data_IF_635665424691
#
_entry.id   IF_635665424691
#
_cell.length_a   1.000
_cell.length_b   1.000
_cell.length_c   1.000
_cell.angle_alpha   90.00
_cell.angle_beta   90.00
_cell.angle_gamma   90.00
#
_symmetry.space_group_name_H-M   'P 1'
#
loop_
_entity.id
_entity.type
_entity.pdbx_description
1 polymer ?
#
# COMPACT_ATOMS: atom_id res chain seq x y z
N UNK A 1 -0.18 26.14 10.32
CA UNK A 1 0.09 24.80 10.93
C UNK A 1 -0.53 23.32 10.04
N UNK A 2 -1.96 23.78 9.55
CA UNK A 2 -2.02 22.45 8.16
C UNK A 2 -0.29 21.93 7.20
N UNK A 3 0.38 23.58 7.50
CA UNK A 3 1.78 22.70 6.14
C UNK A 3 2.34 21.77 7.32
N UNK A 4 2.57 21.52 8.61
CA UNK A 4 3.92 20.72 9.09
C UNK A 4 2.68 19.43 9.29
N UNK A 5 1.58 19.07 9.73
CA UNK A 5 1.26 17.90 9.32
C UNK A 5 0.89 17.27 7.46
N UNK A 6 0.92 18.50 6.99
CA UNK A 6 1.59 17.74 5.33
C UNK A 6 2.37 17.51 5.14
N UNK A 7 3.55 18.43 5.49
CA UNK A 7 5.17 17.49 5.62
C UNK A 7 5.27 16.52 6.11
N UNK A 8 4.45 16.04 7.63
CA UNK A 8 4.56 14.74 8.15
C UNK A 8 4.15 13.61 7.19
N UNK A 9 2.77 13.67 6.74
CA UNK A 9 2.61 13.05 5.84
C UNK A 9 2.93 12.74 4.32
N UNK A 10 3.59 13.96 4.13
CA UNK A 10 4.52 13.68 2.72
C UNK A 10 6.06 12.76 3.40
N UNK A 11 6.20 12.96 4.45
CA UNK A 11 7.72 12.02 5.03
C UNK A 11 7.14 10.68 5.34
N UNK A 12 5.70 10.66 5.77
CA UNK A 12 5.54 9.09 5.82
C UNK A 12 5.31 8.25 4.84
N UNK A 13 5.01 9.17 3.38
CA UNK A 13 4.82 8.65 2.51
C UNK A 13 5.74 8.57 1.70
N UNK A 14 7.21 8.96 2.07
CA UNK A 14 8.50 8.77 1.53
C UNK A 14 8.68 7.08 1.64
N UNK A 15 9.17 6.58 0.05
CA UNK A 15 9.64 5.31 -0.44
C UNK A 15 10.71 4.96 0.69
N UNK A 16 11.41 5.30 1.23
CA UNK A 16 12.60 5.53 2.00
C UNK A 16 11.47 5.14 3.54
N UNK A 17 10.37 5.26 3.98
CA UNK A 17 9.94 5.17 5.09
C UNK A 17 8.95 3.76 4.75
N UNK A 18 8.37 3.44 3.92
CA UNK A 18 7.72 2.18 3.41
C UNK A 18 8.49 1.15 2.83
N UNK A 19 10.05 1.38 2.66
CA UNK A 19 10.68 0.12 2.30
C UNK A 19 11.67 -0.07 3.41
N UNK A 20 11.41 0.78 4.67
CA UNK A 20 12.33 0.69 6.05
C UNK A 20 11.24 -0.30 6.70
N UNK A 21 10.12 0.17 6.45
CA UNK A 21 9.10 -1.02 7.27
C UNK A 21 8.93 -2.19 6.55
N UNK A 22 8.98 -2.17 5.58
CA UNK A 22 8.92 -3.38 4.60
C UNK A 22 10.04 -4.72 4.77
N UNK A 23 11.37 -3.51 4.57
CA UNK A 23 12.67 -4.42 5.21
C UNK A 23 12.96 -5.08 6.58
N UNK A 24 12.19 -4.44 7.62
CA UNK A 24 11.57 -4.55 9.18
C UNK A 24 10.95 -5.80 8.92
N UNK A 25 9.90 -6.01 8.73
CA UNK A 25 9.01 -7.16 8.95
C UNK A 25 9.33 -8.26 7.38
N UNK A 26 10.16 -8.20 6.59
CA UNK A 26 10.78 -8.95 5.95
C UNK A 26 11.66 -9.77 6.63
N UNK A 27 12.44 -9.38 7.48
CA UNK A 27 13.77 -9.63 8.50
C UNK A 27 13.10 -10.62 9.55
N UNK A 28 12.13 -9.67 10.40
CA UNK A 28 11.25 -10.07 11.48
C UNK A 28 9.85 -10.75 12.16
N UNK A 29 9.13 -11.22 10.61
CA UNK A 29 7.81 -11.22 11.13
C UNK A 29 7.73 -12.63 10.87
N UNK A 30 8.61 -13.36 10.55
CA UNK A 30 8.73 -14.75 10.49
C UNK A 30 9.70 -15.34 11.89
N UNK A 31 9.74 -14.57 12.57
CA UNK A 31 10.64 -14.32 14.10
C UNK A 31 9.36 -14.74 14.77
N UNK A 32 8.38 -13.71 15.20
CA UNK A 32 7.18 -13.58 15.68
C UNK A 32 6.53 -15.07 16.07
N UNK A 33 5.96 -15.11 17.57
CA UNK A 33 5.96 -15.92 18.05
C UNK A 33 4.15 -15.31 19.03
N UNK A 34 3.08 -15.38 17.54
CA UNK A 34 2.10 -15.05 18.07
C UNK A 34 1.13 -15.71 18.83
N UNK A 35 0.82 -14.92 20.03
CA UNK A 35 -0.22 -15.38 21.21
C UNK A 35 -1.77 -15.63 20.40
N UNK A 36 -2.82 -16.21 21.36
CA UNK A 36 -3.85 -15.83 20.87
C UNK A 36 -4.73 -14.67 21.36
N UNK A 37 -5.54 -14.17 20.93
CA UNK A 37 -6.44 -12.98 20.85
C UNK A 37 -6.62 -12.13 22.28
N UNK A 38 -6.22 -11.76 23.01
CA UNK A 38 -6.39 -11.47 24.48
C UNK A 38 -5.04 -11.87 25.20
N UNK A 39 -4.17 -12.92 24.62
CA UNK A 39 -3.35 -13.12 25.34
C UNK A 39 -2.05 -12.73 25.45
N UNK A 40 -1.09 -12.65 26.70
CA UNK A 40 -0.04 -12.03 26.91
C UNK A 40 0.73 -12.75 25.48
N UNK A 41 1.94 -11.77 24.91
CA UNK A 41 2.40 -11.90 23.80
C UNK A 41 3.92 -12.58 24.16
N UNK A 42 4.58 -12.99 23.68
CA UNK A 42 6.08 -13.60 24.11
C UNK A 42 7.03 -12.45 23.83
N UNK A 43 7.95 -12.93 24.61
CA UNK A 43 9.13 -12.11 25.29
C UNK A 43 10.03 -11.67 24.10
N UNK A 44 10.19 -12.69 23.21
CA UNK A 44 10.49 -12.37 21.65
C UNK A 44 9.68 -11.80 20.81
N UNK A 45 8.49 -11.96 20.90
CA UNK A 45 7.77 -10.42 20.66
C UNK A 45 7.86 -9.36 20.60
N UNK A 46 8.21 -9.21 21.98
CA UNK A 46 8.29 -7.72 22.55
C UNK A 46 9.78 -7.62 22.49
N UNK A 47 10.66 -8.33 22.01
CA UNK A 47 11.99 -7.85 21.84
C UNK A 47 11.85 -7.15 20.50
N UNK A 48 11.35 -7.93 19.40
CA UNK A 48 11.20 -7.48 17.89
C UNK A 48 10.70 -6.04 17.73
N UNK A 49 9.39 -6.33 18.67
CA UNK A 49 8.73 -4.76 19.21
C UNK A 49 8.95 -3.88 19.56
N UNK A 50 9.76 -3.75 20.58
CA UNK A 50 10.93 -2.84 21.21
C UNK A 50 11.50 -2.34 19.76
N UNK A 51 12.47 -3.17 18.80
CA UNK A 51 13.42 -3.19 17.78
C UNK A 51 12.32 -2.39 16.61
N UNK A 52 10.99 -2.53 16.33
CA UNK A 52 9.72 -1.60 15.71
C UNK A 52 9.98 -0.59 15.92
N UNK A 53 9.76 -0.07 17.65
CA UNK A 53 9.51 1.49 18.48
C UNK A 53 10.97 1.66 17.97
N UNK A 54 11.72 1.90 18.19
CA UNK A 54 13.08 2.24 17.61
C UNK A 54 13.18 2.43 16.46
N UNK A 55 13.28 1.75 15.39
CA UNK A 55 12.71 2.25 14.11
C UNK A 55 12.45 3.14 13.80
N UNK A 56 10.86 3.40 14.28
CA UNK A 56 10.09 4.27 14.21
C UNK A 56 10.42 5.71 14.40
N UNK A 57 10.99 5.72 16.20
CA UNK A 57 11.90 6.79 16.86
C UNK A 57 12.72 7.26 15.80
N UNK A 58 14.02 6.76 15.20
CA UNK A 58 14.90 7.19 14.56
C UNK A 58 14.05 7.77 13.65
N UNK A 59 12.82 7.46 12.26
CA UNK A 59 12.48 7.95 11.61
C UNK A 59 11.63 9.43 11.70
N UNK A 60 10.98 9.26 13.13
CA UNK A 60 10.52 10.89 13.53
C UNK A 60 11.86 11.38 14.03
N UNK A 61 12.73 11.11 14.64
CA UNK A 61 13.84 11.95 14.81
C UNK A 61 14.21 12.52 13.46
N UNK A 62 14.77 12.13 12.25
CA UNK A 62 15.03 12.59 11.37
C UNK A 62 13.99 13.37 10.53
N UNK A 63 13.12 13.72 10.80
CA UNK A 63 12.17 14.15 10.37
C UNK A 63 11.88 15.32 11.07
N UNK A 64 12.18 15.60 12.59
CA UNK A 64 12.27 16.62 13.41
C UNK A 64 13.90 17.21 12.97
N UNK A 65 15.17 16.75 12.51
CA UNK A 65 16.34 17.53 12.38
C UNK A 65 16.19 18.33 10.89
N UNK A 66 15.10 17.61 10.02
CA UNK A 66 14.79 18.22 8.69
C UNK A 66 13.82 19.20 9.37
N UNK A 67 12.95 19.22 9.77
CA UNK A 67 12.24 20.54 10.06
C UNK A 67 13.03 21.55 11.17
N UNK A 68 14.51 20.91 11.16
CA UNK A 68 15.31 22.10 11.84
C UNK A 68 14.58 22.50 13.23
N UNK A 69 13.48 21.34 14.13
CA UNK A 69 13.20 21.21 15.20
C UNK A 69 14.03 20.54 16.33
N UNK A 70 13.91 20.98 17.25
CA UNK A 70 14.52 20.16 18.45
C UNK A 70 13.66 19.15 19.19
N UNK A 71 13.73 17.89 19.38
CA UNK A 71 12.65 17.17 20.43
C UNK A 71 11.74 17.49 21.13
N UNK A 72 11.89 18.42 22.14
CA UNK A 72 11.19 19.37 23.18
C UNK A 72 9.80 20.29 22.03
N UNK A 73 10.95 20.95 20.88
CA UNK A 73 9.93 21.47 20.18
C UNK A 73 8.70 21.02 19.12
N UNK A 74 9.71 19.44 18.93
CA UNK A 74 8.50 18.65 18.05
C UNK A 74 7.31 18.21 19.04
N UNK A 75 7.57 18.00 20.15
CA UNK A 75 6.16 17.51 21.10
C UNK A 75 5.76 18.88 21.15
N UNK A 76 5.80 19.83 21.56
CA UNK A 76 5.49 20.89 21.92
C UNK A 76 4.21 21.17 20.46
N UNK A 77 5.03 21.08 19.40
CA UNK A 77 4.34 21.27 17.84
C UNK A 77 2.96 20.46 18.14
N UNK A 78 3.84 18.89 18.01
CA UNK A 78 2.42 18.12 17.96
C UNK A 78 1.27 18.40 18.76
N UNK A 79 1.60 18.97 19.83
CA UNK A 79 0.59 18.95 21.29
C UNK A 79 -0.12 20.00 20.82
N UNK A 80 0.71 21.11 20.23
CA UNK A 80 -0.28 22.54 19.91
C UNK A 80 -0.94 21.98 18.71
N UNK A 81 -0.77 21.59 17.97
CA UNK A 81 -1.63 20.87 16.79
C UNK A 81 -2.37 20.13 17.07
N UNK A 82 -2.74 18.91 18.38
CA UNK A 82 -3.93 18.58 18.97
C UNK A 82 -4.66 18.88 19.66
N UNK A 83 -4.46 20.51 20.23
CA UNK A 83 -5.21 21.34 20.79
C UNK A 83 -6.06 21.86 19.77
N UNK A 84 -5.32 22.67 18.71
CA UNK A 84 -6.14 23.29 18.08
C UNK A 84 -7.10 22.71 16.55
N UNK A 85 -6.43 22.02 16.53
CA UNK A 85 -7.35 21.44 15.40
C UNK A 85 -7.62 19.42 15.78
N UNK A 86 -9.15 19.68 15.75
CA UNK A 86 -9.51 18.25 16.67
C UNK A 86 -9.64 16.87 15.81
N UNK A 87 -9.33 17.12 14.42
CA UNK A 87 -9.45 16.77 13.08
C UNK A 87 -7.98 15.98 13.11
N UNK A 88 -6.89 17.02 12.93
CA UNK A 88 -5.39 16.13 13.14
C UNK A 88 -5.14 16.07 14.09
N UNK A 89 -6.10 15.84 15.71
CA UNK A 89 -5.52 15.10 16.88
C UNK A 89 -5.92 13.64 16.47
N UNK A 90 -7.55 13.27 15.88
CA UNK A 90 -7.48 12.21 15.82
C UNK A 90 -6.03 11.54 14.64
N UNK A 91 -6.16 12.18 13.61
CA UNK A 91 -4.82 11.77 12.85
C UNK A 91 -3.63 11.54 13.68
N UNK A 92 -3.07 12.43 14.54
CA UNK A 92 -1.91 12.05 15.48
C UNK A 92 -2.01 11.03 16.46
N UNK A 93 -3.06 10.91 16.78
CA UNK A 93 -3.71 9.61 18.01
C UNK A 93 -3.45 8.13 17.10
N UNK A 94 -4.41 8.64 15.99
CA UNK A 94 -3.96 7.37 15.16
C UNK A 94 -2.70 6.74 14.45
N UNK A 95 -1.94 7.91 14.34
CA UNK A 95 -0.45 7.32 14.32
C UNK A 95 0.40 7.34 15.32
N UNK A 96 -0.28 7.70 16.91
CA UNK A 96 0.26 7.10 17.83
C UNK A 96 0.13 5.96 18.09
N UNK A 97 -1.07 5.37 17.69
CA UNK A 97 -1.81 4.22 18.09
C UNK A 97 -0.94 3.21 17.16
N UNK A 98 -0.83 3.56 16.15
CA UNK A 98 -0.19 2.77 15.39
C UNK A 98 1.47 1.98 15.99
N UNK A 99 2.11 2.90 16.51
CA UNK A 99 3.70 2.25 17.64
C UNK A 99 3.20 1.42 18.56
N UNK A 100 1.47 1.06 19.00
CA UNK A 100 0.96 0.14 19.93
C UNK A 100 1.52 -1.05 19.46
N UNK A 101 1.47 -2.07 20.39
CA UNK A 101 2.16 -3.74 20.48
C UNK A 101 0.96 -4.06 19.29
N UNK A 102 -0.43 -3.90 19.89
CA UNK A 102 -1.53 -4.75 18.88
C UNK A 102 -1.45 -4.46 17.37
N UNK A 103 -1.51 -2.99 17.19
CA UNK A 103 -0.99 -3.01 15.90
C UNK A 103 -0.09 -3.13 15.16
N UNK A 104 0.94 -2.84 15.63
CA UNK A 104 2.54 -3.74 15.27
C UNK A 104 2.13 -5.30 14.76
N UNK A 105 1.42 -5.95 15.91
CA UNK A 105 1.09 -7.30 15.44
C UNK A 105 -0.09 -7.90 14.80
N UNK A 106 -1.66 -7.03 14.11
CA UNK A 106 -1.65 -7.08 13.34
C UNK A 106 -1.44 -6.77 11.62
N UNK A 107 -0.45 -5.71 11.84
CA UNK A 107 0.80 -5.40 10.90
C UNK A 107 1.17 -6.43 10.41
N UNK A 108 1.89 -7.07 11.36
CA UNK A 108 3.17 -8.03 11.15
C UNK A 108 2.49 -9.57 10.72
N UNK A 109 1.26 -9.68 11.48
CA UNK A 109 -0.04 -10.83 10.64
C UNK A 109 -0.11 -10.81 9.13
N UNK A 110 -0.71 -9.32 8.83
CA UNK A 110 -1.02 -9.38 7.72
C UNK A 110 0.06 -8.96 6.60
N UNK A 111 1.48 -8.49 7.08
CA UNK A 111 2.48 -9.06 6.65
C UNK A 111 2.90 -10.80 5.91
N UNK A 112 2.70 -10.61 6.73
CA UNK A 112 3.02 -12.31 6.34
C UNK A 112 1.90 -13.58 5.84
N UNK A 113 0.70 -13.00 5.83
CA UNK A 113 -0.50 -13.58 5.01
C UNK A 113 0.12 -12.79 3.54
N UNK A 114 0.40 -11.63 3.38
CA UNK A 114 0.46 -11.13 2.03
C UNK A 114 1.70 -10.53 1.21
N UNK A 115 2.44 -10.76 2.27
CA UNK A 115 4.07 -10.37 2.24
C UNK A 115 4.06 -8.96 1.50
N UNK A 116 3.07 -8.34 1.78
CA UNK A 116 3.47 -7.01 1.23
C UNK A 116 2.86 -5.70 2.43
N UNK A 117 3.93 -4.95 2.70
CA UNK A 117 3.56 -4.17 3.81
C UNK A 117 2.72 -2.79 2.77
N UNK A 118 1.39 -2.70 2.92
CA UNK A 118 0.64 -1.69 2.78
C UNK A 118 0.38 -0.99 3.92
N UNK A 119 1.70 0.04 4.11
CA UNK A 119 1.64 1.26 4.88
C UNK A 119 0.14 2.37 5.01
N UNK A 120 0.16 2.33 3.53
CA UNK A 120 -1.09 3.06 2.98
C UNK A 120 -2.58 2.14 3.46
N UNK A 121 -2.57 1.11 3.97
CA UNK A 121 -3.48 0.11 4.43
C UNK A 121 -3.99 0.68 5.59
N UNK A 122 -2.68 0.67 6.79
CA UNK A 122 -2.57 0.58 8.19
C UNK A 122 -3.27 2.48 8.56
N UNK A 123 -2.22 3.12 7.55
CA UNK A 123 -2.84 4.83 7.74
C UNK A 123 -3.94 4.82 6.86
N UNK A 124 -3.93 4.54 5.93
CA UNK A 124 -5.49 4.97 5.54
C UNK A 124 -6.63 3.98 6.31
N UNK A 125 -6.99 3.01 6.90
CA UNK A 125 -7.89 3.00 7.71
C UNK A 125 -8.10 3.59 8.83
N UNK A 126 -6.99 4.25 9.43
CA UNK A 126 -7.17 5.51 10.07
C UNK A 126 -7.78 6.81 9.50
N UNK A 127 -6.91 7.06 7.74
CA UNK A 127 -7.78 8.03 7.91
C UNK A 127 -9.05 8.29 7.04
N UNK A 128 -9.84 7.03 6.75
CA UNK A 128 -11.01 6.51 6.51
C UNK A 128 -11.99 6.78 7.55
N UNK A 129 -11.60 6.73 8.12
CA UNK A 129 -12.38 6.77 9.65
C UNK A 129 -12.47 7.98 10.19
N UNK A 130 -11.43 8.69 9.82
CA UNK A 130 -11.01 10.24 9.80
C UNK A 130 -11.90 11.06 8.80
N UNK A 131 -11.66 10.67 7.57
CA UNK A 131 -12.93 11.45 6.46
C UNK A 131 -14.22 10.95 6.92
N UNK A 132 -14.51 9.67 7.49
CA UNK A 132 -15.79 9.42 7.47
C UNK A 132 -16.33 10.18 8.98
N UNK A 133 -15.67 10.67 10.06
CA UNK A 133 -16.07 11.84 10.80
C UNK A 133 -16.12 12.63 10.56
N UNK A 134 -15.27 13.86 10.03
CA UNK A 134 -15.56 14.91 9.71
C UNK A 134 -16.87 15.14 8.40
N UNK A 135 -17.36 14.06 7.49
CA UNK A 135 -18.50 13.96 7.12
C UNK A 135 -19.46 14.15 7.63
N UNK A 136 -19.66 13.82 9.11
CA UNK A 136 -20.73 13.99 10.18
C UNK A 136 -20.47 15.55 10.87
N UNK A 137 -19.14 16.45 10.63
CA UNK A 137 -19.71 17.73 10.90
C UNK A 137 -19.77 18.62 10.51
N UNK A 138 -20.77 19.69 10.09
CA UNK A 138 -20.76 20.97 9.66
C UNK A 138 -19.80 22.13 9.84
N UNK A 139 -18.98 21.44 9.42
CA UNK A 139 -17.56 22.99 9.46
C UNK A 139 -17.04 23.11 8.19
N UNK A 140 -17.77 24.40 7.51
CA UNK A 140 -18.26 24.96 6.45
C UNK A 140 -15.88 25.58 6.41
N UNK A 141 -15.47 25.46 7.50
CA UNK A 141 -14.09 26.43 7.69
C UNK A 141 -12.79 24.93 7.67
N UNK A 142 -13.11 23.91 7.96
CA UNK A 142 -12.43 22.74 7.79
C UNK A 142 -12.28 21.74 7.14
N UNK A 143 -13.24 22.27 6.10
CA UNK A 143 -12.65 20.95 4.53
C UNK A 143 -11.51 21.48 3.40
N UNK A 144 -10.95 22.56 4.09
CA UNK A 144 -10.04 22.55 3.08
C UNK A 144 -8.63 22.21 3.30
N UNK A 145 -8.62 21.93 4.71
CA UNK A 145 -7.07 20.68 5.70
C UNK A 145 -7.91 19.54 5.21
N UNK A 146 -8.71 18.54 5.04
CA UNK A 146 -9.24 17.70 4.83
C UNK A 146 -8.70 17.43 3.49
N UNK A 147 -9.06 18.00 2.54
CA UNK A 147 -9.40 18.58 1.31
C UNK A 147 -7.61 18.05 0.86
N UNK A 148 -6.54 19.87 1.41
CA UNK A 148 -5.41 19.37 1.06
C UNK A 148 -4.43 17.86 1.59
N UNK A 149 -5.39 17.56 2.55
CA UNK A 149 -4.35 16.39 2.87
C UNK A 149 -4.87 15.47 1.76
N UNK A 150 -6.08 15.13 1.43
CA UNK A 150 -6.59 14.17 0.39
C UNK A 150 -5.49 13.95 -0.76
N UNK A 151 -5.90 15.72 -1.27
CA UNK A 151 -4.88 15.77 -2.48
C UNK A 151 -4.03 15.11 -2.45
N UNK A 152 -2.74 15.30 -0.82
CA UNK A 152 -1.59 15.36 -0.84
C UNK A 152 -1.39 14.33 -0.80
N UNK A 153 -2.08 13.41 -0.62
CA UNK A 153 -2.21 11.74 -0.55
C UNK A 153 -2.34 11.25 -2.07
N UNK A 154 -3.20 11.64 -2.33
CA UNK A 154 -3.20 11.09 -3.82
C UNK A 154 -1.99 11.16 -4.80
N UNK A 155 -1.36 12.41 -4.28
CA UNK A 155 -0.08 13.15 -5.22
C UNK A 155 0.39 12.22 -4.95
N UNK A 156 0.94 12.08 -3.92
CA UNK A 156 2.48 11.11 -3.06
C UNK A 156 2.04 9.75 -3.60
N UNK A 157 0.32 9.10 -4.08
CA UNK A 157 0.52 7.88 -4.54
C UNK A 157 0.73 7.92 -5.73
N UNK A 158 0.25 8.89 -6.88
CA UNK A 158 0.82 9.05 -7.80
C UNK A 158 2.09 9.16 -7.97
N UNK A 159 2.92 9.88 -7.18
CA UNK A 159 4.67 9.87 -7.26
C UNK A 159 5.03 8.67 -7.19
N UNK A 160 4.68 7.70 -6.16
CA UNK A 160 5.44 6.55 -5.66
C UNK A 160 5.11 5.63 -6.57
N UNK A 161 3.87 5.08 -7.22
CA UNK A 161 3.65 4.82 -8.77
C UNK A 161 4.64 4.82 -9.96
N UNK A 162 4.99 6.51 -10.03
CA UNK A 162 5.55 6.57 -11.33
C UNK A 162 7.26 6.80 -10.97
N UNK A 163 7.41 6.73 -10.16
CA UNK A 163 9.13 5.88 -9.54
C UNK A 163 9.48 5.15 -9.74
N UNK A 164 8.80 4.03 -9.14
CA UNK A 164 9.08 2.73 -9.28
C UNK A 164 9.30 1.79 -10.86
N UNK A 165 8.64 2.86 -11.94
CA UNK A 165 8.66 2.54 -13.51
C UNK A 165 9.80 2.78 -13.98
N UNK A 166 10.51 3.99 -13.32
CA UNK A 166 11.63 4.24 -13.70
C UNK A 166 13.05 4.00 -13.56
N UNK A 167 13.31 3.75 -12.26
CA UNK A 167 14.25 2.99 -11.72
C UNK A 167 14.59 2.11 -12.16
N UNK A 168 13.11 1.19 -12.96
CA UNK A 168 13.88 -0.19 -13.46
C UNK A 168 14.84 -0.04 -14.87
N UNK A 169 14.98 0.88 -15.73
CA UNK A 169 15.27 0.96 -16.96
C UNK A 169 17.05 1.89 -16.98
N UNK A 170 17.64 1.12 -16.12
CA UNK A 170 19.11 1.55 -16.66
C UNK A 170 20.36 0.31 -16.16
N UNK A 171 20.57 -0.99 -17.38
CA UNK A 171 21.33 -1.33 -17.62
C UNK A 171 21.40 -1.98 -18.80
N UNK A 172 22.80 -1.62 -19.29
CA UNK A 172 23.19 -1.48 -20.79
C UNK A 172 24.02 -2.81 -20.89
N UNK A 173 23.56 -3.31 -22.03
CA UNK A 173 23.42 -4.92 -22.42
C UNK A 173 25.75 -4.99 -23.00
N UNK A 174 25.48 -6.52 -22.26
CA UNK A 174 26.80 -7.17 -22.63
C UNK A 174 26.51 -8.32 -23.06
N UNK A 175 27.36 -8.82 -24.41
CA UNK A 175 27.20 -9.41 -25.45
C UNK A 175 27.61 -10.70 -25.42
N UNK A 176 27.01 -11.62 -26.12
CA UNK A 176 27.32 -13.11 -25.38
C UNK A 176 28.09 -13.65 -26.45
N UNK A 177 28.88 -14.61 -26.63
CA UNK A 177 29.77 -15.54 -27.54
C UNK A 177 29.22 -16.17 -27.61
N UNK A 178 29.10 -17.08 -29.06
CA UNK A 178 29.11 -17.84 -30.00
C UNK A 178 29.42 -19.25 -29.03
N UNK A 179 28.51 -20.13 -29.46
CA UNK A 179 29.18 -21.43 -29.54
C UNK A 179 28.27 -22.22 -30.30
N UNK A 180 29.44 -23.29 -30.94
CA UNK A 180 28.70 -24.14 -32.12
C UNK A 180 27.84 -25.59 -31.83
N UNK A 181 27.36 -26.03 -33.22
CA UNK A 181 26.22 -26.52 -33.28
C UNK A 181 26.63 -28.10 -33.48
N UNK A 182 26.33 -29.37 -32.57
CA UNK A 182 25.77 -30.32 -32.81
C UNK A 182 24.81 -31.57 -32.29
N UNK A 183 24.23 -32.88 -32.78
CA UNK A 183 23.02 -33.15 -33.57
C UNK A 183 21.91 -34.01 -32.90
N UNK A 184 21.09 -33.71 -34.13
CA UNK A 184 20.09 -34.93 -34.51
C UNK A 184 18.99 -36.18 -33.66
N UNK A 185 18.24 -35.61 -33.17
CA UNK A 185 17.05 -36.52 -32.75
C UNK A 185 17.31 -38.24 -32.92
N UNK A 186 16.17 -38.80 -32.42
CA UNK A 186 15.45 -39.89 -33.06
C UNK A 186 13.73 -39.28 -32.34
N UNK A 187 12.90 -40.21 -33.50
CA UNK A 187 11.31 -40.21 -33.62
C UNK A 187 11.03 -40.54 -32.35
N UNK A 188 9.73 -40.59 -32.40
CA UNK A 188 8.78 -40.54 -31.34
C UNK A 188 7.46 -40.88 -31.78
N UNK A 189 6.17 -42.20 -31.84
CA UNK A 189 5.17 -42.53 -32.51
C UNK A 189 4.18 -41.48 -32.04
N UNK A 190 3.71 -41.18 -33.29
CA UNK A 190 1.79 -40.53 -33.27
C UNK A 190 1.43 -41.47 -32.89
N UNK A 191 0.37 -41.28 -31.42
CA UNK A 191 -1.04 -41.94 -31.30
C UNK A 191 -2.24 -41.34 -31.37
N UNK A 192 -3.12 -42.12 -31.89
CA UNK A 192 -4.06 -41.36 -32.45
C UNK A 192 -5.53 -40.47 -31.48
N UNK A 193 -5.92 -39.58 -32.11
CA UNK A 193 -7.32 -38.79 -32.04
C UNK A 193 -7.57 -39.32 -30.46
N UNK A 194 -7.64 -38.49 -30.07
CA UNK A 194 -9.07 -37.68 -28.68
C UNK A 194 -9.54 -36.40 -29.32
N UNK A 195 -11.09 -36.78 -29.83
CA UNK A 195 -11.97 -35.44 -30.33
C UNK A 195 -12.14 -34.46 -28.92
N UNK A 196 -11.50 -33.21 -28.85
CA UNK A 196 -11.60 -32.80 -28.18
C UNK A 196 -12.81 -31.60 -27.72
N UNK A 197 -13.76 -32.44 -26.84
CA UNK A 197 -15.16 -31.41 -26.58
C UNK A 197 -15.04 -29.74 -27.04
N UNK A 198 -15.27 -28.88 -27.60
CA UNK A 198 -15.52 -27.16 -27.34
C UNK A 198 -15.49 -27.38 -26.14
N UNK A 199 -14.80 -26.18 -25.22
CA UNK A 199 -15.62 -26.10 -24.05
C UNK A 199 -16.84 -25.33 -24.21
N UNK A 200 -17.74 -25.44 -23.36
CA UNK A 200 -19.10 -24.67 -23.26
C UNK A 200 -18.69 -23.37 -22.82
N UNK A 201 -19.32 -22.25 -23.41
CA UNK A 201 -19.01 -21.20 -22.10
C UNK A 201 -20.01 -21.38 -20.73
N UNK A 202 -19.24 -21.11 -19.91
CA UNK A 202 -19.73 -20.90 -18.27
C UNK A 202 -19.94 -19.57 -18.69
N UNK A 203 -21.51 -18.68 -19.03
CA UNK A 203 -21.66 -17.66 -18.35
C UNK A 203 -21.44 -17.16 -17.09
N UNK A 204 -20.87 -17.08 -16.24
CA UNK A 204 -20.66 -15.85 -15.22
C UNK A 204 -21.23 -14.81 -15.61
N UNK A 205 -22.50 -14.97 -14.52
CA UNK A 205 -22.87 -13.64 -14.54
C UNK A 205 -23.06 -12.51 -13.96
N UNK A 206 -21.84 -11.63 -14.02
CA UNK A 206 -21.77 -10.36 -13.00
C UNK A 206 -22.76 -9.97 -12.69
N UNK A 207 -23.45 -10.09 -11.11
CA UNK A 207 -24.01 -9.24 -10.56
C UNK A 207 -23.39 -8.07 -9.82
N UNK A 208 -23.74 -6.28 -9.68
CA UNK A 208 -23.60 -5.12 -9.28
C UNK A 208 -24.41 -4.95 -8.17
N UNK A 209 -23.87 -4.31 -7.10
CA UNK A 209 -24.87 -3.72 -5.69
C UNK A 209 -25.80 -2.56 -6.55
N UNK A 210 -26.61 -2.06 -5.88
CA UNK A 210 -26.94 -0.68 -6.56
C UNK A 210 -25.89 0.41 -5.86
N UNK A 211 -25.26 0.09 -4.82
CA UNK A 211 -24.39 0.97 -4.49
C UNK A 211 -23.34 1.10 -5.76
N UNK A 212 -22.86 -0.28 -6.40
CA UNK A 212 -21.66 -0.31 -7.17
C UNK A 212 -22.31 0.44 -8.54
N UNK A 213 -23.48 0.37 -8.62
CA UNK A 213 -24.29 1.17 -10.15
C UNK A 213 -24.56 2.32 -10.13
N UNK A 214 -24.40 3.14 -8.91
CA UNK A 214 -24.06 4.54 -8.98
C UNK A 214 -22.95 5.22 -8.95
N UNK A 215 -22.01 4.45 -8.41
CA UNK A 215 -20.30 4.95 -8.42
C UNK A 215 -20.56 4.75 -10.06
N UNK A 216 -20.59 3.57 -10.56
CA UNK A 216 -20.63 3.31 -12.52
C UNK A 216 -21.20 4.53 -12.90
N UNK A 217 -22.12 4.83 -12.59
CA UNK A 217 -23.37 5.89 -13.50
C UNK A 217 -22.41 7.15 -13.30
N UNK A 218 -21.95 7.63 -12.52
CA UNK A 218 -21.50 9.05 -11.83
C UNK A 218 -19.57 8.93 -12.48
N UNK A 219 -19.35 8.11 -12.44
CA UNK A 219 -17.97 8.07 -13.17
C UNK A 219 -18.46 7.74 -14.97
N UNK A 220 -19.50 7.11 -15.13
CA UNK A 220 -20.08 7.41 -16.58
C UNK A 220 -20.12 9.26 -17.20
N UNK A 221 -21.11 9.67 -16.12
CA UNK A 221 -21.05 10.98 -16.72
C UNK A 221 -20.15 11.90 -16.79
N UNK A 222 -19.17 11.86 -15.82
CA UNK A 222 -17.90 12.44 -16.05
C UNK A 222 -16.90 12.57 -16.92
N UNK A 223 -17.14 10.97 -17.52
CA UNK A 223 -16.65 10.66 -18.42
C UNK A 223 -17.07 10.85 -19.86
N UNK A 224 -18.45 11.23 -20.21
CA UNK A 224 -19.11 11.51 -21.11
C UNK A 224 -19.38 9.93 -21.59
N UNK A 225 -19.78 8.98 -21.07
CA UNK A 225 -19.44 7.71 -21.82
C UNK A 225 -20.77 7.01 -21.23
N UNK A 226 -21.03 5.80 -21.89
CA UNK A 226 -22.44 5.04 -21.38
C UNK A 226 -22.19 4.34 -20.05
N UNK A 227 -22.51 4.01 -19.14
CA UNK A 227 -22.72 3.22 -17.67
C UNK A 227 -21.72 1.31 -18.36
N UNK A 228 -22.63 0.84 -19.58
CA UNK A 228 -21.60 -0.26 -20.12
C UNK A 228 -20.12 0.03 -20.49
N UNK A 229 -19.92 0.80 -20.82
CA UNK A 229 -18.45 1.39 -21.26
C UNK A 229 -17.63 1.22 -20.14
N UNK A 230 -18.37 2.40 -19.39
CA UNK A 230 -17.22 2.32 -17.85
C UNK A 230 -17.24 1.07 -17.16
N UNK A 231 -18.01 0.35 -16.96
CA UNK A 231 -17.91 -1.21 -16.54
C UNK A 231 -16.65 -1.83 -17.28
N UNK A 232 -17.23 -1.94 -18.58
CA UNK A 232 -15.90 -3.01 -19.18
C UNK A 232 -14.46 -2.27 -19.03
N UNK A 233 -14.68 -0.47 -19.21
CA UNK A 233 -13.45 0.14 -18.85
C UNK A 233 -12.69 -0.17 -17.54
N UNK A 234 -13.36 -0.03 -16.49
CA UNK A 234 -13.03 -0.26 -15.18
C UNK A 234 -12.21 -1.56 -14.70
N UNK A 235 -13.37 -2.91 -15.17
CA UNK A 235 -13.00 -4.17 -15.30
C UNK A 235 -11.62 -4.20 -16.34
N UNK A 236 -11.53 -4.06 -17.21
CA UNK A 236 -10.38 -3.53 -18.37
C UNK A 236 -9.22 -3.62 -17.49
N UNK A 237 -8.99 -2.13 -17.23
CA UNK A 237 -7.91 -1.31 -15.83
C UNK A 237 -7.83 -2.47 -14.78
N UNK A 238 -8.84 -2.68 -13.95
CA UNK A 238 -8.31 -3.88 -12.93
C UNK A 238 -7.59 -5.05 -13.40
N UNK A 239 -8.13 -5.76 -14.42
CA UNK A 239 -7.40 -6.49 -15.03
C UNK A 239 -5.76 -6.02 -15.72
N UNK A 240 -6.07 -5.04 -15.83
CA UNK A 240 -4.05 -4.55 -16.31
C UNK A 240 -3.88 -4.48 -15.18
N UNK A 241 -4.02 -3.97 -13.91
CA UNK A 241 -3.20 -3.81 -12.84
C UNK A 241 -3.15 -5.01 -12.03
N UNK A 242 -4.03 -5.98 -12.35
CA UNK A 242 -3.45 -7.26 -11.80
C UNK A 242 -2.45 -7.87 -12.53
N UNK A 243 -2.44 -7.74 -14.37
CA UNK A 243 -1.37 -8.85 -14.80
C UNK A 243 -0.14 -7.40 -14.85
N UNK A 244 0.02 -6.38 -14.28
CA UNK A 244 1.42 -5.70 -13.89
C UNK A 244 1.48 -6.62 -12.33
N UNK A 245 0.47 -6.38 -11.44
CA UNK A 245 1.01 -6.91 -9.75
C UNK A 245 1.79 -8.63 -10.35
N UNK A 246 1.24 -9.27 -11.65
CA UNK A 246 1.69 -10.78 -11.68
C UNK A 246 2.90 -10.39 -12.00
N UNK A 247 3.27 -9.24 -12.94
CA UNK A 247 4.69 -9.55 -13.89
C UNK A 247 5.73 -8.95 -12.40
N UNK A 248 5.14 -8.23 -11.79
CA UNK A 248 6.42 -7.73 -10.77
C UNK A 248 6.50 -8.69 -9.79
N UNK A 249 5.42 -9.78 -9.08
CA UNK A 249 6.02 -11.16 -8.16
C UNK A 249 6.40 -11.96 -9.01
N UNK A 250 6.42 -12.19 -10.51
CA UNK A 250 7.36 -13.15 -11.31
C UNK A 250 8.76 -12.74 -11.41
N UNK A 251 8.65 -11.55 -11.40
CA UNK A 251 10.51 -10.68 -11.22
C UNK A 251 11.11 -10.88 -9.89
N UNK A 252 10.44 -11.05 -9.06
CA UNK A 252 10.80 -10.91 -7.48
C UNK A 252 11.12 -12.32 -7.20
N UNK A 253 10.29 -13.59 -7.54
CA UNK A 253 10.53 -14.72 -7.78
C UNK A 253 11.61 -15.31 -8.29
N UNK A 254 12.61 -14.89 -9.93
CA UNK A 254 13.60 -15.36 -10.40
C UNK A 254 14.85 -14.30 -10.35
N UNK A 255 14.91 -13.54 -8.90
CA UNK A 255 15.59 -12.90 -8.31
C UNK A 255 16.49 -14.13 -7.08
N UNK A 256 15.26 -15.17 -6.76
CA UNK A 256 15.90 -16.36 -5.70
C UNK A 256 16.51 -17.58 -6.19
#
# INVERSE_FOLDING_TARGET
MAEFLQRLLEFLGEENFEESLTNFLKNYAGRLEFGEEGEEQSLKTFDVYRKWQRMMEIKLEKFAEREGLSNEQMQKKCAEIMEKNPSAASFMNALLSSFELEQFIDLAKDYMKTGLVSVHKGLCVCLESFLEEEKGCNLEDDSDVANAIFDSIVEAKARGVSKSLSSAKATKAAKPAKVAPVPSTPKSKQLPGSKASAPTPVGTSLTFSEKDMKVITEFAEMMDMKPQEAVVRIINQHLFDLQQMQAEYEKVLDFN
#
